data_IF_007380230996
#
_entry.id   IF_007380230996
#
_cell.length_a   1.000
_cell.length_b   1.000
_cell.length_c   1.000
_cell.angle_alpha   90.00
_cell.angle_beta   90.00
_cell.angle_gamma   90.00
#
_symmetry.space_group_name_H-M   'P 1'
#
loop_
_entity.id
_entity.type
_entity.pdbx_description
1 polymer ?
#
# COMPACT_ATOMS: atom_id res chain seq x y z
N UNK A 1 -16.42 0.42 -7.51
CA UNK A 1 -14.78 1.11 -7.84
C UNK A 1 -14.43 2.09 -6.38
N UNK A 2 -13.11 1.97 -6.46
CA UNK A 2 -12.25 2.52 -5.20
C UNK A 2 -12.48 3.43 -4.51
N UNK A 3 -13.77 3.64 -3.43
CA UNK A 3 -13.99 5.02 -2.84
C UNK A 3 -13.03 5.97 -2.69
N UNK A 4 -12.95 7.33 -2.48
CA UNK A 4 -12.49 8.40 -1.96
C UNK A 4 -10.97 8.09 -1.14
N UNK A 5 -11.39 7.60 -0.13
CA UNK A 5 -9.91 6.88 1.27
C UNK A 5 -9.70 5.57 0.08
N UNK A 6 -10.20 4.87 -0.38
CA UNK A 6 -8.88 4.03 -1.20
C UNK A 6 -8.32 4.58 -2.19
N UNK A 7 -8.68 5.83 -2.77
CA UNK A 7 -7.82 6.34 -3.85
C UNK A 7 -6.84 7.28 -2.93
N UNK A 8 -6.47 8.16 -1.98
CA UNK A 8 -6.30 8.35 -0.95
C UNK A 8 -5.29 7.99 -0.90
N UNK A 9 -5.64 6.98 0.32
CA UNK A 9 -4.79 5.84 0.66
C UNK A 9 -3.63 5.42 0.12
N UNK A 10 -3.94 5.18 -1.62
CA UNK A 10 -3.27 4.54 -2.46
C UNK A 10 -2.33 5.67 -3.20
N UNK A 11 -2.84 7.24 -2.81
CA UNK A 11 -2.01 7.93 -3.32
C UNK A 11 -0.58 8.05 -2.25
N UNK A 12 -0.47 7.72 -1.48
CA UNK A 12 0.07 8.10 -0.58
C UNK A 12 1.65 7.40 -0.75
N UNK A 13 2.69 8.44 -0.33
CA UNK A 13 3.95 8.12 -0.60
C UNK A 13 4.18 6.62 0.69
N UNK A 14 5.19 5.61 -0.14
CA UNK A 14 5.56 4.98 0.30
C UNK A 14 6.39 4.97 1.77
N UNK A 15 5.95 4.53 2.90
CA UNK A 15 6.69 5.12 4.24
C UNK A 15 7.97 3.71 3.86
N UNK A 16 9.10 4.76 4.32
CA UNK A 16 10.63 4.23 4.19
C UNK A 16 10.74 3.28 5.80
N UNK A 17 10.22 3.15 6.56
CA UNK A 17 10.19 2.58 7.70
C UNK A 17 9.90 0.81 7.53
N UNK A 18 8.95 0.92 6.08
CA UNK A 18 8.51 -0.46 5.53
C UNK A 18 9.62 -0.86 4.63
N UNK A 19 10.89 -0.06 4.27
CA UNK A 19 10.82 -0.38 2.97
C UNK A 19 12.48 -1.40 3.36
N UNK A 20 12.79 -2.55 3.42
CA UNK A 20 13.84 -3.69 4.18
C UNK A 20 15.02 -3.59 2.46
N UNK A 21 16.06 -3.85 2.77
CA UNK A 21 17.20 -4.11 2.23
C UNK A 21 17.96 -4.98 1.98
N UNK A 22 18.25 -6.01 0.75
CA UNK A 22 19.28 -6.79 0.84
C UNK A 22 20.22 -6.58 0.07
N UNK A 23 21.21 -7.54 0.33
CA UNK A 23 22.64 -7.43 -0.63
C UNK A 23 22.43 -8.73 -1.49
N UNK A 24 22.67 -8.29 -2.84
CA UNK A 24 22.99 -9.86 -3.51
C UNK A 24 23.88 -9.41 -4.91
N UNK A 25 24.80 -9.91 -4.39
CA UNK A 25 25.89 -10.19 -5.02
C UNK A 25 26.86 -8.41 -5.30
N UNK A 26 26.86 -7.71 -4.02
CA UNK A 26 27.30 -6.51 -3.87
C UNK A 26 26.47 -5.25 -3.95
N UNK A 27 25.32 -5.41 -4.74
CA UNK A 27 24.09 -4.68 -4.95
C UNK A 27 22.97 -4.35 -3.53
N UNK A 28 22.70 -3.53 -3.44
CA UNK A 28 21.91 -3.42 -2.42
C UNK A 28 20.56 -3.14 -2.99
N UNK A 29 19.49 -4.31 -2.86
CA UNK A 29 18.21 -3.80 -3.90
C UNK A 29 17.10 -3.44 -2.21
N UNK A 30 16.51 -2.49 -2.68
CA UNK A 30 15.15 -2.10 -1.54
C UNK A 30 13.79 -3.04 -2.24
N UNK A 31 13.22 -3.55 -1.08
CA UNK A 31 12.28 -4.40 -1.42
C UNK A 31 11.04 -3.91 -0.21
N UNK A 32 9.93 -4.44 0.00
CA UNK A 32 8.64 -4.86 0.85
C UNK A 32 8.72 -6.31 0.97
N UNK A 33 8.41 -6.51 1.95
CA UNK A 33 8.14 -7.93 2.66
C UNK A 33 6.63 -8.00 2.44
N UNK A 34 6.72 -9.62 2.02
CA UNK A 34 5.23 -10.05 1.23
C UNK A 34 4.10 -10.15 2.46
N UNK A 35 4.38 -10.33 3.65
CA UNK A 35 3.57 -9.91 4.55
C UNK A 35 3.06 -8.23 4.89
N UNK A 36 3.98 -7.23 4.69
CA UNK A 36 3.33 -6.23 5.11
C UNK A 36 2.55 -5.45 3.88
N UNK A 37 2.67 -6.18 2.71
CA UNK A 37 2.02 -6.28 1.52
C UNK A 37 0.67 -6.32 1.67
N UNK A 38 0.68 -7.99 2.32
CA UNK A 38 -0.77 -8.61 2.46
C UNK A 38 -1.47 -7.38 3.66
N UNK A 39 -1.23 -7.09 4.80
CA UNK A 39 -1.37 -6.21 5.79
C UNK A 39 -1.73 -4.98 5.26
N UNK A 40 -1.04 -3.55 4.02
CA UNK A 40 -1.46 -3.31 3.17
C UNK A 40 -2.71 -3.17 2.37
N UNK A 41 -2.77 -4.44 1.76
CA UNK A 41 -4.30 -4.38 0.82
C UNK A 41 -4.80 -4.86 1.83
N UNK A 42 -4.74 -5.42 2.77
CA UNK A 42 -6.59 -5.99 4.03
C UNK A 42 -6.81 -4.64 4.27
N UNK A 43 -5.71 -3.35 4.79
CA UNK A 43 -6.34 -2.34 5.38
C UNK A 43 -7.35 -2.02 4.31
N UNK A 44 -5.90 -1.75 3.46
CA UNK A 44 -6.79 -0.44 2.04
C UNK A 44 -7.84 -0.71 1.73
N UNK A 45 -8.05 -2.53 1.12
CA UNK A 45 -9.51 -2.55 0.81
C UNK A 45 -9.99 -3.58 1.66
N UNK A 46 -10.09 -3.21 2.97
CA UNK A 46 -10.72 -3.83 3.64
C UNK A 46 -11.06 -5.53 3.91
N UNK A 47 -10.25 -6.00 3.06
CA UNK A 47 -10.32 -7.15 3.44
C UNK A 47 -11.10 -7.92 1.65
N UNK A 48 -11.83 -6.52 1.03
CA UNK A 48 -12.56 -6.86 -0.20
C UNK A 48 -11.47 -7.41 -1.68
N UNK A 49 -10.73 -8.34 -1.35
CA UNK A 49 -10.01 -8.52 -1.96
C UNK A 49 -9.53 -9.98 -2.26
N UNK A 50 -8.91 -10.91 -3.08
CA UNK A 50 -8.60 -12.14 -3.30
C UNK A 50 -7.41 -12.47 -4.70
N UNK A 51 -6.51 -13.15 -4.24
CA UNK A 51 -5.85 -13.63 -5.25
C UNK A 51 -5.98 -15.12 -5.53
N UNK A 52 -5.37 -15.36 -6.76
CA UNK A 52 -5.31 -17.13 -7.22
C UNK A 52 -3.88 -16.77 -8.19
N UNK A 53 -3.55 -18.29 -7.79
CA UNK A 53 -2.06 -18.49 -8.56
C UNK A 53 -2.61 -19.33 -9.56
N UNK A 54 -2.45 -18.57 -10.99
CA UNK A 54 -3.00 -19.25 -12.11
C UNK A 54 -2.12 -20.06 -12.62
N UNK A 55 -0.77 -20.01 -12.91
CA UNK A 55 -0.01 -20.92 -13.06
C UNK A 55 1.57 -20.58 -11.93
N UNK A 56 1.97 -22.29 -11.68
CA UNK A 56 2.90 -22.10 -10.98
C UNK A 56 3.82 -23.66 -11.90
N UNK A 57 4.78 -23.57 -12.40
CA UNK A 57 5.54 -24.28 -12.85
C UNK A 57 6.98 -24.23 -12.99
N UNK A 58 7.81 -25.77 -12.66
CA UNK A 58 9.50 -25.23 -12.38
C UNK A 58 9.68 -25.23 -13.88
N UNK A 59 10.84 -24.06 -14.12
CA UNK A 59 11.63 -23.35 -15.17
C UNK A 59 12.91 -24.29 -15.41
N UNK A 60 13.49 -24.01 -13.77
CA UNK A 60 15.02 -24.71 -13.69
C UNK A 60 14.89 -26.24 -13.03
N UNK A 61 15.63 -26.73 -12.92
CA UNK A 61 16.71 -27.54 -11.99
C UNK A 61 18.04 -27.61 -12.40
N UNK A 62 18.96 -27.50 -11.76
CA UNK A 62 20.74 -28.00 -11.37
C UNK A 62 21.15 -28.56 -10.18
N UNK A 63 22.08 -28.82 -10.21
CA UNK A 63 22.99 -28.82 -8.80
C UNK A 63 24.35 -28.07 -8.83
N UNK A 64 24.43 -27.02 -7.96
CA UNK A 64 25.30 -26.46 -7.67
C UNK A 64 26.97 -27.18 -7.09
N UNK A 65 27.81 -26.63 -7.15
CA UNK A 65 29.04 -27.23 -6.62
C UNK A 65 29.33 -27.35 -5.61
N UNK A 66 28.74 -27.01 -4.34
CA UNK A 66 28.56 -27.48 -3.34
C UNK A 66 27.38 -28.88 -3.29
N UNK A 67 26.71 -29.49 -4.38
CA UNK A 67 25.94 -30.74 -4.38
C UNK A 67 24.45 -30.28 -3.44
N UNK A 68 24.56 -28.71 -3.64
CA UNK A 68 22.88 -28.31 -3.42
C UNK A 68 22.05 -28.31 -4.91
N UNK A 69 20.59 -28.36 -4.49
CA UNK A 69 19.77 -28.51 -5.35
C UNK A 69 19.23 -26.75 -5.48
N UNK A 70 19.54 -26.48 -7.19
CA UNK A 70 18.75 -25.32 -7.24
C UNK A 70 18.05 -25.43 -8.22
N UNK A 71 16.43 -24.61 -7.43
CA UNK A 71 14.97 -24.98 -8.50
C UNK A 71 14.73 -23.83 -8.40
N UNK A 72 13.90 -23.37 -9.92
CA UNK A 72 13.53 -21.95 -10.34
C UNK A 72 12.06 -22.51 -10.52
N UNK A 73 10.88 -21.92 -9.60
CA UNK A 73 9.58 -21.64 -10.61
C UNK A 73 9.46 -20.25 -10.83
N UNK A 74 8.54 -20.48 -11.97
CA UNK A 74 7.51 -19.31 -12.29
C UNK A 74 6.17 -19.33 -11.79
N UNK A 75 5.93 -18.43 -11.27
CA UNK A 75 4.17 -18.11 -10.95
C UNK A 75 3.62 -16.95 -11.74
N UNK A 76 2.35 -17.25 -11.62
CA UNK A 76 1.66 -16.38 -12.41
C UNK A 76 0.10 -16.02 -11.19
N UNK A 77 -0.07 -14.87 -10.77
CA UNK A 77 -1.05 -14.54 -10.01
C UNK A 77 -1.81 -13.83 -10.52
N UNK A 78 -2.82 -13.84 -9.95
CA UNK A 78 -4.08 -13.01 -10.40
C UNK A 78 -4.08 -12.30 -9.15
N UNK A 79 -4.79 -11.19 -9.19
CA UNK A 79 -5.47 -9.89 -7.71
C UNK A 79 -6.58 -9.80 -7.98
N UNK A 80 -7.78 -9.70 -7.07
CA UNK A 80 -9.08 -9.18 -7.63
C UNK A 80 -9.19 -8.30 -6.50
N UNK A 81 -9.99 -7.20 -6.92
CA UNK A 81 -10.28 -6.09 -5.82
C UNK A 81 -11.87 -5.97 -5.72
N UNK A 82 -12.76 -5.80 -5.32
CA UNK A 82 -13.67 -5.85 -5.31
C UNK A 82 -14.69 -4.80 -4.59
N UNK A 83 -15.37 -4.21 -5.50
CA UNK A 83 -16.45 -3.31 -4.53
C UNK A 83 -17.24 -3.25 -3.64
N UNK A 84 -18.02 -2.50 -2.94
CA UNK A 84 -19.28 -3.40 -1.97
C UNK A 84 -20.31 -3.84 -3.25
N UNK A 85 -20.36 -3.17 -4.27
CA UNK A 85 -21.55 -3.72 -5.57
C UNK A 85 -20.88 -5.24 -6.21
N UNK A 86 -19.64 -5.74 -5.45
CA UNK A 86 -19.43 -6.92 -6.53
C UNK A 86 -18.46 -6.65 -7.64
N UNK A 87 -18.74 -5.05 -8.05
CA UNK A 87 -17.54 -5.12 -9.29
C UNK A 87 -16.40 -5.07 -8.93
N UNK A 88 -15.29 -6.13 -9.87
CA UNK A 88 -13.94 -5.98 -9.62
C UNK A 88 -13.01 -5.18 -10.66
N UNK A 89 -11.90 -4.92 -10.07
CA UNK A 89 -10.89 -4.61 -10.99
C UNK A 89 -9.75 -5.83 -10.92
N UNK A 90 -9.00 -6.41 -11.70
CA UNK A 90 -7.86 -7.48 -11.54
C UNK A 90 -6.71 -6.98 -12.18
N UNK A 91 -5.78 -7.34 -11.71
CA UNK A 91 -3.82 -7.47 -12.04
C UNK A 91 -3.20 -8.87 -11.81
N UNK A 92 -2.60 -9.25 -13.31
CA UNK A 92 -2.23 -10.42 -13.43
C UNK A 92 -0.42 -10.11 -13.63
N UNK A 93 0.37 -10.80 -12.47
CA UNK A 93 1.77 -10.36 -13.35
C UNK A 93 2.43 -11.59 -12.51
N UNK A 94 3.36 -11.51 -13.06
CA UNK A 94 4.38 -12.78 -13.39
C UNK A 94 5.68 -12.99 -11.75
N UNK A 95 5.77 -13.45 -11.07
CA UNK A 95 7.09 -13.47 -10.53
C UNK A 95 8.30 -15.50 -10.80
N UNK A 96 9.57 -14.93 -10.26
CA UNK A 96 10.42 -15.74 -10.25
C UNK A 96 11.19 -16.31 -8.95
N UNK A 97 10.94 -17.40 -8.72
CA UNK A 97 11.15 -17.78 -7.54
C UNK A 97 12.58 -18.72 -7.54
N UNK A 98 13.77 -18.49 -6.87
CA UNK A 98 14.86 -19.53 -6.66
C UNK A 98 15.45 -20.24 -5.56
N UNK A 99 15.07 -21.68 -5.00
CA UNK A 99 14.92 -21.94 -3.65
C UNK A 99 16.63 -22.75 -4.43
N UNK A 100 17.42 -22.60 -3.29
CA UNK A 100 18.77 -23.91 -2.93
C UNK A 100 18.58 -24.17 -1.52
N UNK A 101 19.14 -25.66 -1.17
CA UNK A 101 18.86 -26.05 -0.24
C UNK A 101 19.71 -28.06 -1.07
N UNK A 102 20.08 -28.55 0.42
CA UNK A 102 20.44 -30.34 0.14
C UNK A 102 19.53 -30.88 -0.62
N UNK A 103 18.44 -30.92 0.20
CA UNK A 103 17.22 -31.77 0.15
C UNK A 103 16.91 -30.83 -1.04
N UNK A 104 16.20 -31.83 -2.09
CA UNK A 104 15.61 -31.63 -3.48
C UNK A 104 13.85 -30.67 -2.83
N UNK A 105 13.41 -31.02 -1.76
CA UNK A 105 11.67 -31.31 -1.44
C UNK A 105 12.26 -29.19 -1.17
N UNK A 106 13.48 -29.37 0.20
CA UNK A 106 13.40 -28.07 0.76
C UNK A 106 13.54 -26.66 -0.77
N UNK A 107 14.54 -27.27 -1.61
CA UNK A 107 14.44 -26.52 -2.57
C UNK A 107 13.07 -26.00 -3.51
N UNK A 108 12.55 -27.12 -3.53
CA UNK A 108 10.97 -26.81 -4.25
C UNK A 108 10.65 -25.97 -3.88
N UNK A 109 10.07 -25.86 -2.31
CA UNK A 109 9.22 -25.08 -1.52
C UNK A 109 9.85 -23.91 -1.33
N UNK A 110 10.99 -23.39 -1.26
CA UNK A 110 11.95 -22.03 -1.41
C UNK A 110 11.33 -21.58 -2.21
N UNK A 111 11.50 -22.62 -3.62
CA UNK A 111 11.24 -21.72 -4.80
C UNK A 111 10.09 -21.52 -5.04
N UNK A 112 9.10 -22.35 -5.04
CA UNK A 112 7.68 -22.55 -5.72
C UNK A 112 6.76 -21.13 -3.97
N UNK A 113 7.37 -20.97 -3.13
CA UNK A 113 6.67 -19.64 -2.40
C UNK A 113 7.33 -18.25 -2.88
N UNK A 114 8.89 -18.32 -2.65
CA UNK A 114 8.89 -17.15 -3.56
C UNK A 114 8.44 -16.58 -4.55
N UNK A 115 8.19 -17.26 -5.68
CA UNK A 115 7.69 -17.48 -7.02
C UNK A 115 6.53 -16.81 -6.54
N UNK A 116 5.84 -17.58 -6.14
CA UNK A 116 4.34 -16.97 -5.87
C UNK A 116 4.33 -15.59 -4.76
N UNK A 117 5.06 -15.38 -3.91
CA UNK A 117 5.51 -13.96 -3.12
C UNK A 117 5.49 -12.88 -4.33
N UNK A 118 6.82 -13.09 -5.15
CA UNK A 118 7.28 -12.35 -6.08
C UNK A 118 6.28 -11.61 -6.90
N UNK A 119 5.60 -13.03 -7.65
CA UNK A 119 4.35 -12.51 -8.53
C UNK A 119 3.23 -11.85 -7.94
N UNK A 120 2.42 -12.09 -6.37
CA UNK A 120 1.68 -11.53 -5.75
C UNK A 120 2.23 -10.09 -5.37
N UNK A 121 3.30 -9.57 -5.42
CA UNK A 121 3.83 -8.47 -4.61
C UNK A 121 4.22 -7.45 -6.02
N UNK A 122 4.28 -8.08 -6.83
CA UNK A 122 4.12 -7.63 -8.40
C UNK A 122 2.88 -6.96 -8.76
N UNK A 123 1.76 -7.78 -9.27
CA UNK A 123 0.50 -7.89 -9.66
C UNK A 123 0.20 -6.74 -8.52
N UNK A 124 0.01 -6.56 -6.95
CA UNK A 124 -0.57 -5.22 -6.46
C UNK A 124 0.28 -4.08 -6.49
N UNK A 125 1.71 -4.22 -7.17
CA UNK A 125 2.36 -2.67 -7.44
C UNK A 125 2.00 -1.88 -8.10
N UNK A 126 1.19 -2.90 -8.90
CA UNK A 126 0.54 -1.20 -10.27
C UNK A 126 -0.54 -0.65 -10.10
N UNK A 127 -0.81 -1.04 -8.45
CA UNK A 127 -1.90 -0.16 -8.12
C UNK A 127 -1.11 1.29 -6.78
N UNK A 128 0.06 1.17 -6.75
CA UNK A 128 0.88 2.50 -6.62
C UNK A 128 2.08 2.43 -5.76
N UNK A 129 2.17 3.55 -5.24
CA UNK A 129 3.35 3.68 -4.33
C UNK A 129 3.37 3.00 -2.79
N UNK A 130 2.07 2.97 -2.20
CA UNK A 130 2.27 1.82 -1.43
C UNK A 130 2.59 0.17 -1.59
N UNK A 131 2.71 -0.25 -3.04
CA UNK A 131 2.67 -1.70 -3.45
C UNK A 131 4.22 -1.75 -3.71
N UNK A 132 5.26 -0.38 -3.46
CA UNK A 132 6.34 0.06 -3.67
C UNK A 132 6.34 -0.22 -4.90
N UNK A 133 5.96 0.51 -5.74
CA UNK A 133 5.94 1.01 -7.23
C UNK A 133 7.08 1.79 -7.13
N UNK A 134 6.93 2.76 -6.54
CA UNK A 134 8.07 4.09 -6.42
C UNK A 134 9.70 3.56 -6.17
N UNK A 135 9.87 1.92 -5.99
CA UNK A 135 11.31 2.03 -5.61
C UNK A 135 12.16 1.19 -6.55
N UNK A 136 11.17 1.06 -7.90
CA UNK A 136 11.62 1.26 -9.28
C UNK A 136 11.89 2.36 -9.74
N UNK A 137 11.51 3.19 -9.68
CA UNK A 137 11.96 4.84 -10.27
C UNK A 137 13.13 5.11 -10.27
N UNK A 138 13.90 5.24 -11.36
CA UNK A 138 14.84 5.83 -11.80
C UNK A 138 15.67 6.78 -11.39
N UNK A 139 14.37 7.86 -11.10
CA UNK A 139 14.33 9.12 -10.93
C UNK A 139 14.83 9.58 -9.13
N UNK A 140 15.54 9.82 -8.84
CA UNK A 140 15.94 10.29 -7.64
C UNK A 140 14.60 11.11 -6.73
N UNK A 141 14.01 10.13 -5.93
CA UNK A 141 13.03 11.05 -5.43
C UNK A 141 13.71 12.33 -4.67
N UNK A 142 13.85 13.45 -4.90
CA UNK A 142 14.54 15.14 -4.40
C UNK A 142 12.62 14.99 -4.39
N UNK A 143 12.73 15.37 -2.60
CA UNK A 143 11.38 16.14 -2.13
C UNK A 143 10.33 16.41 -2.74
N UNK A 144 9.38 16.15 -2.83
CA UNK A 144 8.11 16.41 -3.41
C UNK A 144 6.91 17.25 -2.25
N UNK A 145 7.94 17.82 -1.86
CA UNK A 145 6.49 19.21 -1.40
C UNK A 145 5.98 19.86 -2.63
N UNK A 146 4.58 18.88 -2.20
CA UNK A 146 3.37 19.99 -3.19
C UNK A 146 3.22 19.68 -4.86
N UNK A 147 3.30 18.28 -5.73
CA UNK A 147 2.56 18.78 -6.93
C UNK A 147 1.43 18.15 -7.19
N UNK A 148 0.31 19.29 -7.50
CA UNK A 148 -0.81 18.84 -8.07
C UNK A 148 -0.92 17.58 -8.83
N UNK A 149 -2.35 16.96 -9.19
CA UNK A 149 -2.09 15.60 -10.16
C UNK A 149 -2.43 16.53 -11.08
N UNK A 150 -1.66 15.82 -12.23
CA UNK A 150 -1.49 16.25 -13.58
C UNK A 150 -2.71 15.80 -14.35
N UNK A 151 -2.76 17.48 -14.95
CA UNK A 151 -4.08 17.65 -15.60
C UNK A 151 -4.26 16.83 -17.08
N UNK A 152 -5.69 15.92 -17.45
CA UNK A 152 -5.19 15.56 -18.93
C UNK A 152 -5.01 15.87 -20.06
N UNK A 153 -4.46 16.09 -20.88
CA UNK A 153 -4.04 16.44 -21.52
C UNK A 153 -5.50 16.98 -22.52
N UNK A 154 -4.78 18.74 -22.72
CA UNK A 154 -5.74 19.50 -23.00
C UNK A 154 -5.93 19.52 -24.62
N UNK A 155 -7.08 19.08 -25.21
CA UNK A 155 -7.36 19.06 -26.35
C UNK A 155 -8.06 20.49 -26.79
N UNK A 156 -7.38 20.81 -28.09
CA UNK A 156 -7.44 22.30 -28.10
C UNK A 156 -9.01 22.77 -28.13
N UNK A 157 -10.01 23.52 -27.59
CA UNK A 157 -10.73 24.15 -28.12
C UNK A 157 -10.74 25.46 -28.17
N UNK A 158 -11.19 26.22 -29.17
CA UNK A 158 -10.69 27.65 -29.88
C UNK A 158 -11.59 28.35 -28.70
N UNK A 159 -11.22 28.93 -28.15
CA UNK A 159 -12.23 30.91 -27.94
C UNK A 159 -13.97 30.90 -27.99
N UNK A 160 -14.37 31.10 -26.68
CA UNK A 160 -15.09 32.56 -26.42
C UNK A 160 -15.22 33.04 -25.00
N UNK A 161 -15.80 34.13 -24.77
CA UNK A 161 -16.18 34.89 -23.59
C UNK A 161 -14.89 35.54 -22.51
N UNK A 162 -14.59 37.00 -22.59
CA UNK A 162 -13.98 37.35 -21.51
C UNK A 162 -14.99 37.83 -20.63
N UNK A 163 -14.81 37.65 -19.56
CA UNK A 163 -15.64 39.25 -18.63
C UNK A 163 -15.00 38.86 -17.00
N UNK A 164 -14.79 39.80 -15.79
CA UNK A 164 -13.54 41.11 -15.67
C UNK A 164 -13.47 40.82 -14.29
N UNK A 165 -12.06 41.17 -13.97
CA UNK A 165 -11.45 41.40 -13.23
C UNK A 165 -12.01 41.98 -12.01
N UNK A 166 -12.07 41.71 -10.78
CA UNK A 166 -12.36 42.12 -8.98
C UNK A 166 -10.93 42.17 -8.21
N UNK A 167 -10.33 42.95 -8.35
CA UNK A 167 -9.36 43.17 -7.56
C UNK A 167 -9.59 43.23 -5.97
N UNK A 168 -9.09 42.43 -5.34
CA UNK A 168 -8.95 42.31 -3.85
C UNK A 168 -7.57 42.34 -3.14
N UNK A 169 -6.84 43.11 -2.22
CA UNK A 169 -5.95 43.46 -1.33
C UNK A 169 -6.12 42.47 -0.66
N UNK A 170 -4.67 42.42 -0.36
CA UNK A 170 -4.36 40.96 0.50
C UNK A 170 -4.60 41.48 2.37
N UNK A 171 -5.69 40.39 2.67
CA UNK A 171 -5.94 40.77 4.02
C UNK A 171 -5.25 39.59 5.06
N UNK A 172 -4.33 40.27 6.05
CA UNK A 172 -3.40 38.78 6.61
C UNK A 172 -4.66 38.46 8.02
N UNK A 173 -5.00 37.37 7.61
CA UNK A 173 -5.68 36.39 8.82
C UNK A 173 -4.84 35.25 8.80
N UNK A 174 -4.83 34.58 9.96
CA UNK A 174 -4.01 33.42 10.24
C UNK A 174 -5.14 32.49 10.18
N UNK A 175 -4.81 31.47 9.47
CA UNK A 175 -5.33 30.43 9.25
C UNK A 175 -5.86 29.42 10.38
N UNK A 176 -6.25 29.13 10.98
CA UNK A 176 -6.84 27.91 11.65
C UNK A 176 -7.01 26.66 10.88
N UNK A 177 -6.13 26.17 10.87
CA UNK A 177 -6.44 24.89 10.21
C UNK A 177 -8.07 24.09 10.66
N UNK A 178 -9.07 24.25 9.96
CA UNK A 178 -10.09 23.67 10.08
C UNK A 178 -9.67 21.94 10.34
N UNK A 179 -9.90 21.51 11.54
CA UNK A 179 -9.51 19.90 11.56
C UNK A 179 -10.72 19.45 11.41
N UNK A 180 -10.97 18.56 10.41
CA UNK A 180 -11.40 17.31 9.68
C UNK A 180 -11.70 16.25 11.15
N UNK A 181 -12.51 15.95 11.84
CA UNK A 181 -12.26 15.54 13.01
C UNK A 181 -12.32 14.07 12.39
N UNK A 182 -12.81 13.63 10.78
CA UNK A 182 -11.96 11.92 10.42
C UNK A 182 -11.24 12.10 9.68
N UNK A 183 -10.34 12.96 9.74
CA UNK A 183 -9.04 13.24 9.19
C UNK A 183 -7.82 11.99 9.91
N UNK A 184 -7.83 10.61 9.97
CA UNK A 184 -6.70 9.90 10.27
C UNK A 184 -5.64 9.70 9.39
N UNK A 185 -5.04 10.27 8.42
CA UNK A 185 -3.85 10.45 7.39
C UNK A 185 -3.11 10.46 7.99
N UNK A 186 -2.58 10.94 9.46
CA UNK A 186 -1.48 10.58 10.49
C UNK A 186 -1.25 9.83 10.97
N UNK A 187 -2.28 8.58 10.96
CA UNK A 187 -2.03 7.81 11.49
C UNK A 187 -1.48 6.52 10.53
N UNK A 188 -2.54 6.83 9.15
CA UNK A 188 -2.13 5.68 8.40
C UNK A 188 -0.62 6.04 7.65
N UNK A 189 -0.30 6.73 7.61
CA UNK A 189 1.17 7.18 7.52
C UNK A 189 2.59 6.84 8.74
N UNK A 190 2.10 6.14 10.29
CA UNK A 190 2.50 5.67 10.63
C UNK A 190 2.36 4.47 10.95
N UNK A 191 1.92 3.44 9.90
CA UNK A 191 1.40 1.97 9.59
C UNK A 191 0.38 1.92 10.58
N UNK A 192 -0.57 2.61 10.86
CA UNK A 192 -1.67 2.43 12.06
C UNK A 192 -2.90 2.52 11.44
N UNK A 193 -3.79 0.92 11.48
CA UNK A 193 -4.75 1.00 10.13
C UNK A 193 -6.12 1.63 11.07
N UNK A 194 -7.29 2.07 11.04
CA UNK A 194 -8.47 2.26 11.60
C UNK A 194 -9.67 1.65 11.04
N UNK A 195 -10.54 0.56 11.96
CA UNK A 195 -11.50 -0.58 11.86
C UNK A 195 -12.61 0.23 12.33
N UNK A 196 -13.75 0.18 12.05
CA UNK A 196 -15.45 0.26 12.53
C UNK A 196 -15.81 -1.36 12.94
N UNK A 197 -15.87 -0.81 14.72
CA UNK A 197 -16.44 -1.76 15.36
C UNK A 197 -17.31 -1.82 16.33
N UNK A 198 -18.38 -2.08 15.52
CA UNK A 198 -19.44 -1.89 15.74
C UNK A 198 -20.34 -0.13 16.20
N UNK A 199 -20.03 0.70 17.13
CA UNK A 199 -20.10 2.17 17.02
C UNK A 199 -18.98 2.68 16.81
N UNK A 200 -17.97 2.14 17.31
CA UNK A 200 -16.90 3.08 17.25
C UNK A 200 -15.40 2.89 16.19
N UNK A 201 -14.97 3.95 15.96
CA UNK A 201 -13.62 3.27 15.25
C UNK A 201 -12.28 2.76 15.95
N UNK A 202 -11.77 1.82 15.76
CA UNK A 202 -10.49 0.94 16.47
C UNK A 202 -9.42 1.27 16.23
N UNK A 203 -8.05 1.26 16.46
CA UNK A 203 -6.60 1.76 15.86
C UNK A 203 -6.13 0.37 16.11
N UNK A 204 -5.68 -0.08 14.92
CA UNK A 204 -5.22 -1.86 14.73
C UNK A 204 -3.84 -1.37 13.91
N UNK A 205 -2.67 -2.13 14.13
CA UNK A 205 -1.00 -1.97 13.79
C UNK A 205 -0.43 -2.51 14.57
N UNK A 206 0.93 -2.58 14.19
CA UNK A 206 2.06 -3.02 15.05
C UNK A 206 2.75 -1.50 15.72
N UNK A 207 3.33 -1.69 17.16
CA UNK A 207 3.92 -0.98 18.21
C UNK A 207 2.65 0.63 18.60
N UNK A 208 1.16 -0.01 18.87
CA UNK A 208 0.75 0.87 18.68
C UNK A 208 1.13 1.88 20.26
N UNK A 209 1.61 1.11 21.19
CA UNK A 209 2.12 1.97 22.27
C UNK A 209 2.65 2.92 21.90
N UNK A 210 3.89 2.47 20.96
CA UNK A 210 5.19 3.25 20.87
C UNK A 210 4.16 4.75 20.20
N UNK A 211 3.08 4.58 19.84
CA UNK A 211 2.77 5.85 18.69
C UNK A 211 1.61 6.13 19.55
N UNK A 212 1.23 6.15 20.51
CA UNK A 212 0.32 6.37 21.63
C UNK A 212 0.02 7.99 21.42
N UNK A 213 0.43 8.51 21.11
CA UNK A 213 0.61 10.32 21.10
C UNK A 213 0.25 10.50 19.85
N UNK A 214 0.39 10.22 18.48
CA UNK A 214 -0.17 10.48 17.55
C UNK A 214 -1.99 9.74 17.43
N UNK A 215 -1.90 8.92 18.12
CA UNK A 215 -3.49 8.10 18.27
C UNK A 215 -4.42 9.02 19.13
N UNK A 216 -3.74 9.65 20.35
CA UNK A 216 -4.40 10.61 20.96
C UNK A 216 -4.48 11.98 20.16
N UNK A 217 -3.94 12.24 19.48
CA UNK A 217 -4.18 13.34 18.44
C UNK A 217 -5.09 13.58 17.35
N UNK A 218 -5.13 12.31 17.44
CA UNK A 218 -6.57 11.96 16.52
C UNK A 218 -7.85 11.84 17.06
N UNK A 219 -7.76 12.12 18.64
CA UNK A 219 -9.25 12.17 19.34
C UNK A 219 -9.35 10.67 19.83
N UNK A 220 -8.46 9.43 19.47
CA UNK A 220 -8.79 8.33 19.86
C UNK A 220 -8.22 7.82 21.40
N UNK A 221 -8.95 7.60 22.46
CA UNK A 221 -9.38 7.04 23.75
C UNK A 221 -8.95 5.60 24.17
N UNK A 222 -8.21 4.98 24.93
CA UNK A 222 -7.71 3.46 25.15
C UNK A 222 -8.84 3.27 26.07
N UNK A 223 -9.16 2.13 25.69
CA UNK A 223 -9.92 1.24 26.46
C UNK A 223 -8.89 0.16 27.48
N UNK A 224 -8.74 0.19 28.93
CA UNK A 224 -8.38 -0.36 29.87
C UNK A 224 -8.77 -2.09 29.81
N UNK A 225 -10.52 -1.79 29.66
CA UNK A 225 -10.66 -3.11 29.58
C UNK A 225 -10.71 -4.29 28.61
N UNK A 226 -10.37 -3.59 27.15
CA UNK A 226 -10.87 -4.08 25.81
C UNK A 226 -9.31 -4.23 25.19
N UNK A 227 -8.90 -3.80 25.80
CA UNK A 227 -7.04 -3.12 25.07
C UNK A 227 -6.76 -2.54 23.70
N UNK A 228 -7.66 -1.52 23.51
CA UNK A 228 -7.75 -0.98 22.35
C UNK A 228 -7.93 0.58 22.27
N UNK A 229 -7.52 0.98 21.48
CA UNK A 229 -8.01 2.60 21.16
C UNK A 229 -9.26 2.63 20.28
N UNK A 230 -9.88 3.29 21.05
CA UNK A 230 -11.47 3.85 20.00
C UNK A 230 -11.56 4.86 20.05
N UNK A 231 -12.83 5.57 19.05
CA UNK A 231 -12.72 6.86 19.13
C UNK A 231 -14.15 6.30 18.86
N UNK A 232 -15.92 7.07 19.04
CA UNK A 232 -16.83 6.85 18.97
C UNK A 232 -17.12 7.20 17.12
N UNK A 233 -17.94 7.02 16.53
CA UNK A 233 -18.82 7.78 15.16
C UNK A 233 -19.52 8.11 15.69
N UNK A 234 -19.33 9.21 14.81
CA UNK A 234 -20.45 10.68 15.48
C UNK A 234 -21.23 10.44 14.37
N UNK A 235 -22.73 9.98 15.24
CA UNK A 235 -24.01 10.28 13.86
C UNK A 235 -24.18 11.24 13.82
N UNK A 236 -24.02 11.89 12.60
CA UNK A 236 -24.36 13.19 11.86
C UNK A 236 -25.86 12.72 11.96
N UNK A 237 -26.68 13.84 13.04
CA UNK A 237 -28.13 14.33 13.37
C UNK A 237 -28.63 14.48 11.89
N UNK A 238 -29.23 14.01 11.16
CA UNK A 238 -30.30 14.41 10.09
C UNK A 238 -30.90 15.57 9.92
#
# INVERSE_FOLDING_TARGET
MFSENQLKALSYNLDDSRVKTRDKAGMNFKYLETYDVINVANSIFNYMWDYTITRLEEVARETNQNSNHVITYSAIVKVKIYDNQRNFIEREDTGVGTGTARSIGDAIDNASKSAVSDSLKRSLRSLGGQFGNDLYSKTPTTNHSQQQPPQPPQIAQQQYFQQPQYNQTPNNQKTQQSHNPNDFSSLYSIGLTIMEQGQNLVVVGDDIFAKKDSIKACGFRWDGASKFWYKPIEQQAA
#
